data_IF_473426132634
#
_entry.id   IF_473426132634
#
_cell.length_a   1.000
_cell.length_b   1.000
_cell.length_c   1.000
_cell.angle_alpha   90.00
_cell.angle_beta   90.00
_cell.angle_gamma   90.00
#
_symmetry.space_group_name_H-M   'P 1'
#
loop_
_entity.id
_entity.type
_entity.pdbx_description
1 polymer ?
#
# COMPACT_ATOMS: atom_id res chain seq x y z
N UNK A 1 -56.51 -45.23 12.17
CA UNK A 1 -55.21 -45.81 12.55
C UNK A 1 -54.21 -45.27 11.19
N UNK A 2 -54.10 -44.19 11.62
CA UNK A 2 -53.24 -42.89 10.50
C UNK A 2 -52.06 -42.93 10.77
N UNK A 3 -51.61 -43.77 10.08
CA UNK A 3 -49.94 -43.72 10.08
C UNK A 3 -49.31 -42.02 9.14
N UNK A 4 -48.69 -41.47 10.19
CA UNK A 4 -47.72 -40.13 9.84
C UNK A 4 -46.60 -40.90 9.65
N UNK A 5 -46.41 -40.62 8.36
CA UNK A 5 -45.16 -40.69 7.63
C UNK A 5 -44.10 -39.27 7.58
N UNK A 6 -43.47 -39.23 8.39
CA UNK A 6 -42.77 -38.57 9.14
C UNK A 6 -41.31 -38.21 7.85
N UNK A 7 -41.50 -37.24 6.63
CA UNK A 7 -40.30 -36.75 5.38
C UNK A 7 -39.23 -36.56 6.66
N UNK A 8 -38.35 -37.00 6.77
CA UNK A 8 -36.69 -36.21 7.29
C UNK A 8 -36.48 -35.39 6.26
N UNK A 9 -36.30 -34.27 6.35
CA UNK A 9 -35.53 -33.38 5.00
C UNK A 9 -34.19 -33.22 5.24
N UNK A 10 -33.13 -34.29 4.63
CA UNK A 10 -31.98 -34.22 5.10
C UNK A 10 -31.65 -32.41 4.30
N UNK A 11 -31.49 -31.09 5.21
CA UNK A 11 -30.71 -30.41 4.54
C UNK A 11 -28.87 -30.53 4.57
N UNK A 12 -28.70 -30.58 3.48
CA UNK A 12 -27.06 -30.58 3.45
C UNK A 12 -26.36 -29.50 4.15
N UNK A 13 -26.09 -29.48 5.40
CA UNK A 13 -25.21 -28.30 6.00
C UNK A 13 -23.99 -27.84 4.68
N UNK A 14 -24.25 -26.61 4.26
CA UNK A 14 -23.52 -25.99 3.27
C UNK A 14 -22.15 -25.66 4.44
N UNK A 15 -21.17 -26.46 4.42
CA UNK A 15 -20.49 -26.17 5.13
C UNK A 15 -19.70 -24.40 4.27
N UNK A 16 -20.07 -23.63 5.13
CA UNK A 16 -19.15 -22.42 4.60
C UNK A 16 -18.05 -22.55 4.34
N UNK A 17 -16.76 -22.96 3.74
CA UNK A 17 -15.14 -22.92 3.73
C UNK A 17 -15.32 -20.84 4.25
N UNK A 18 -14.81 -20.63 4.89
CA UNK A 18 -14.35 -19.60 5.53
C UNK A 18 -12.61 -19.25 4.44
N UNK A 19 -13.16 -18.94 3.39
CA UNK A 19 -11.61 -18.72 2.84
C UNK A 19 -10.82 -17.38 3.43
N UNK A 20 -9.42 -17.69 3.79
CA UNK A 20 -8.64 -16.92 4.45
C UNK A 20 -8.16 -15.90 3.86
N UNK A 21 -8.47 -14.74 3.44
CA UNK A 21 -8.01 -13.79 2.71
C UNK A 21 -6.94 -12.73 3.60
N UNK A 22 -6.15 -12.90 2.69
CA UNK A 22 -4.36 -12.16 3.40
C UNK A 22 -3.65 -11.39 2.43
N UNK A 23 -4.10 -9.98 2.80
CA UNK A 23 -3.28 -9.02 2.00
C UNK A 23 -2.03 -8.43 2.45
N UNK A 24 -0.86 -8.34 1.68
CA UNK A 24 0.35 -7.55 1.84
C UNK A 24 0.54 -6.93 1.01
N UNK A 25 0.72 -5.97 1.97
CA UNK A 25 1.11 -4.18 1.44
C UNK A 25 1.92 -3.73 1.98
N UNK A 26 2.70 -3.25 0.84
CA UNK A 26 3.87 -2.15 0.91
C UNK A 26 3.32 -0.49 0.46
N UNK A 27 3.81 0.31 1.04
CA UNK A 27 3.57 1.46 1.53
C UNK A 27 4.93 2.62 1.31
N UNK A 28 4.89 2.99 0.10
CA UNK A 28 6.29 4.03 0.01
C UNK A 28 5.63 5.51 0.12
N UNK A 29 6.14 6.32 1.33
CA UNK A 29 5.48 7.17 1.72
C UNK A 29 6.11 8.42 1.36
N UNK A 30 5.24 9.26 0.28
CA UNK A 30 5.65 10.64 -0.30
C UNK A 30 4.67 11.74 0.08
N UNK A 31 5.39 12.93 -0.16
CA UNK A 31 4.59 13.96 0.16
C UNK A 31 3.59 14.08 -1.16
N UNK A 32 4.07 14.01 -2.55
CA UNK A 32 3.71 14.39 -3.82
C UNK A 32 3.48 12.63 -4.52
N UNK A 33 3.82 11.81 -4.25
CA UNK A 33 3.41 10.94 -4.87
C UNK A 33 3.72 9.25 -3.85
N UNK A 34 2.76 8.95 -3.05
CA UNK A 34 2.86 7.85 -2.15
C UNK A 34 2.69 6.21 -3.45
N UNK A 35 3.78 5.57 -3.27
CA UNK A 35 3.28 4.15 -3.86
C UNK A 35 2.88 3.41 -2.97
N UNK A 36 1.78 2.22 -3.84
CA UNK A 36 1.24 1.42 -2.79
C UNK A 36 0.83 0.05 -3.55
N UNK A 37 1.58 -0.91 -3.12
CA UNK A 37 1.32 -2.11 -3.55
C UNK A 37 0.44 -3.13 -2.54
N UNK A 38 -0.80 -3.62 -2.99
CA UNK A 38 -1.33 -5.09 -2.49
C UNK A 38 -1.25 -6.29 -3.45
N UNK A 39 -0.64 -6.81 -2.43
CA UNK A 39 -0.86 -8.34 -2.86
C UNK A 39 -2.13 -9.38 -2.07
N UNK A 40 -2.89 -9.69 -3.07
CA UNK A 40 -4.03 -10.88 -2.48
C UNK A 40 -3.81 -12.21 -2.38
N UNK A 41 -4.04 -12.94 -1.81
CA UNK A 41 -3.94 -13.96 -1.07
C UNK A 41 -5.06 -15.02 -0.52
N UNK A 42 -5.48 -16.11 -1.02
CA UNK A 42 -6.84 -16.66 -0.56
C UNK A 42 -6.38 -18.05 0.06
N UNK A 43 -6.45 -18.46 1.03
CA UNK A 43 -5.75 -19.99 1.50
C UNK A 43 -4.39 -20.26 0.82
N UNK A 44 -3.26 -19.29 0.76
CA UNK A 44 -1.80 -18.98 0.51
C UNK A 44 -1.72 -18.91 -0.82
N UNK A 45 -2.82 -19.22 -1.96
CA UNK A 45 -2.68 -18.85 -3.15
C UNK A 45 -2.76 -17.45 -3.04
N UNK A 46 -1.55 -17.02 -4.61
CA UNK A 46 -1.67 -15.55 -4.69
C UNK A 46 -3.20 -15.78 -5.68
N UNK A 47 -3.75 -14.47 -5.69
CA UNK A 47 -5.02 -14.36 -6.67
C UNK A 47 -4.75 -13.28 -7.94
N UNK A 48 -3.92 -11.92 -6.60
CA UNK A 48 -3.84 -10.97 -8.16
C UNK A 48 -3.31 -9.70 -7.12
N UNK A 49 -2.44 -9.27 -7.85
CA UNK A 49 -1.67 -7.61 -7.15
C UNK A 49 -2.60 -6.21 -7.47
N UNK A 50 -2.57 -5.51 -6.62
CA UNK A 50 -3.13 -3.96 -6.98
C UNK A 50 -2.13 -2.51 -6.68
N UNK A 51 -1.96 -2.15 -7.70
CA UNK A 51 -0.97 -0.82 -7.32
C UNK A 51 -1.87 0.57 -7.47
N UNK A 52 -1.39 1.49 -6.83
CA UNK A 52 -1.80 2.80 -6.63
C UNK A 52 -0.84 3.98 -6.13
N UNK A 53 -1.17 4.79 -7.00
CA UNK A 53 0.33 6.08 -6.91
C UNK A 53 -1.07 6.90 -6.43
N UNK A 54 -1.07 7.50 -4.89
CA UNK A 54 -1.48 8.73 -4.47
C UNK A 54 -0.54 9.96 -4.59
N UNK A 55 -1.45 10.75 -5.43
CA UNK A 55 -0.91 11.98 -5.67
C UNK A 55 -1.55 13.28 -6.00
N UNK A 56 -1.25 14.36 -5.86
CA UNK A 56 -2.05 15.72 -5.58
C UNK A 56 -2.47 15.71 -7.38
N UNK A 57 -3.65 16.71 -7.13
CA UNK A 57 -4.12 17.22 -8.03
C UNK A 57 -4.55 16.72 -9.57
N UNK A 58 -3.79 16.32 -10.54
CA UNK A 58 -3.80 16.35 -11.67
C UNK A 58 -2.96 15.21 -12.87
N UNK A 59 -3.56 14.55 -13.64
CA UNK A 59 -3.02 13.35 -14.27
C UNK A 59 -2.37 14.19 -15.54
N UNK A 60 -0.81 13.97 -16.04
CA UNK A 60 -0.24 14.01 -17.36
C UNK A 60 -1.34 13.48 -18.12
N UNK A 61 -0.96 13.43 -19.05
CA UNK A 61 -1.31 12.68 -20.62
C UNK A 61 -1.35 11.28 -20.82
N UNK A 62 -0.07 11.38 -20.67
CA UNK A 62 0.57 10.06 -19.95
C UNK A 62 0.26 8.90 -19.24
N UNK A 63 -0.01 10.22 -17.74
CA UNK A 63 -0.86 8.97 -16.50
C UNK A 63 -1.81 8.37 -17.21
N UNK A 64 -3.25 9.63 -17.48
CA UNK A 64 -4.04 9.17 -17.80
C UNK A 64 -4.07 8.24 -19.14
N UNK A 65 -3.28 7.52 -19.76
CA UNK A 65 -3.28 6.90 -20.65
C UNK A 65 -2.79 5.41 -20.08
N UNK A 66 -2.00 5.39 -18.98
CA UNK A 66 -1.40 4.24 -18.04
C UNK A 66 -2.70 3.88 -17.58
N UNK A 67 -3.23 4.81 -16.81
CA UNK A 67 -4.99 4.92 -15.78
C UNK A 67 -5.59 3.99 -16.88
N UNK A 68 -6.21 4.19 -17.93
CA UNK A 68 -7.16 3.77 -18.29
C UNK A 68 -7.03 2.30 -19.68
N UNK A 69 -5.78 1.86 -19.01
CA UNK A 69 -5.12 0.69 -19.92
C UNK A 69 -4.55 -0.31 -19.01
N UNK A 70 -4.23 0.24 -17.86
CA UNK A 70 -3.79 -0.81 -16.75
C UNK A 70 -4.98 -1.61 -15.64
N UNK A 71 -5.21 -2.74 -15.73
CA UNK A 71 -6.29 -2.51 -14.96
C UNK A 71 -6.13 -3.38 -13.51
N UNK A 72 -5.12 -3.43 -13.07
CA UNK A 72 -4.88 -3.23 -11.88
C UNK A 72 -4.16 -2.51 -11.58
N UNK A 73 -4.01 -1.53 -11.80
CA UNK A 73 -3.61 0.08 -11.23
C UNK A 73 -4.03 1.59 -11.56
N UNK A 74 -4.49 2.34 -10.59
CA UNK A 74 -4.77 3.30 -10.58
C UNK A 74 -4.14 4.59 -10.04
N UNK A 75 -4.45 5.55 -10.28
CA UNK A 75 -3.62 7.08 -9.83
C UNK A 75 -4.94 7.62 -9.12
N UNK A 76 -4.90 7.81 -7.82
CA UNK A 76 -5.64 8.04 -6.63
C UNK A 76 -5.17 9.82 -6.28
N UNK A 77 -6.11 10.54 -6.96
CA UNK A 77 -6.03 11.74 -6.79
C UNK A 77 -6.51 12.86 -5.28
N UNK A 78 -5.72 13.44 -4.95
CA UNK A 78 -6.37 14.25 -3.76
C UNK A 78 -6.16 15.60 -3.95
N UNK A 79 -7.14 16.18 -3.38
CA UNK A 79 -6.93 17.74 -3.80
C UNK A 79 -5.71 18.66 -2.75
N UNK A 80 -4.68 19.09 -3.25
CA UNK A 80 -3.92 19.82 -2.41
C UNK A 80 -3.86 21.23 -2.13
N UNK A 81 -3.98 21.82 -0.83
CA UNK A 81 -3.98 23.27 -0.93
C UNK A 81 -2.72 23.60 -0.98
N UNK A 82 -2.38 24.47 -2.10
CA UNK A 82 -1.42 25.24 -2.48
C UNK A 82 -0.87 26.04 -1.49
N UNK A 83 0.61 25.99 -0.56
CA UNK A 83 0.88 26.38 0.33
C UNK A 83 1.56 27.77 0.21
N UNK A 84 1.82 28.62 -1.19
CA UNK A 84 2.33 29.87 -1.86
C UNK A 84 1.51 30.53 -1.35
N UNK A 85 0.07 30.06 -1.00
CA UNK A 85 -0.65 31.27 -0.51
C UNK A 85 -0.89 31.75 0.78
N UNK A 86 -0.06 31.24 1.80
CA UNK A 86 0.29 31.19 2.37
C UNK A 86 1.52 31.60 3.55
N UNK A 87 2.54 31.84 2.59
CA UNK A 87 4.18 31.45 2.61
C UNK A 87 4.27 32.97 4.06
N UNK A 88 3.56 33.93 4.06
CA UNK A 88 4.60 35.23 4.57
C UNK A 88 3.27 34.79 6.02
N UNK A 89 2.55 33.54 6.35
CA UNK A 89 1.87 33.33 7.61
C UNK A 89 2.59 31.77 7.86
N UNK A 90 2.91 31.80 8.72
CA UNK A 90 3.83 30.22 8.77
C UNK A 90 2.87 29.62 9.86
N UNK A 91 1.56 29.84 10.87
CA UNK A 91 0.94 29.29 11.24
C UNK A 91 -0.13 28.80 10.60
N UNK A 92 -0.46 29.71 9.61
CA UNK A 92 -1.13 29.05 8.47
C UNK A 92 -0.70 27.96 7.74
N UNK A 93 0.25 28.52 7.34
CA UNK A 93 1.33 27.05 6.48
C UNK A 93 1.45 25.94 6.99
N UNK A 94 1.70 25.53 8.45
CA UNK A 94 2.11 24.51 9.02
C UNK A 94 0.55 23.57 9.16
N UNK A 95 -0.27 24.23 9.75
CA UNK A 95 -1.66 24.03 9.33
C UNK A 95 -2.21 23.31 8.52
N UNK A 96 -2.24 24.03 7.18
CA UNK A 96 -2.08 23.83 5.81
C UNK A 96 -1.18 22.24 5.39
N UNK A 97 0.13 22.37 5.89
CA UNK A 97 0.70 21.00 5.33
C UNK A 97 -0.44 19.96 6.38
N UNK A 98 -0.18 20.28 7.36
CA UNK A 98 -1.03 18.99 8.16
C UNK A 98 -1.89 18.50 7.54
N UNK A 99 -3.06 19.72 6.66
CA UNK A 99 -4.39 19.04 6.54
C UNK A 99 -4.29 18.33 4.69
N UNK A 100 -2.65 18.53 4.42
CA UNK A 100 -2.40 17.91 3.13
C UNK A 100 -1.79 16.87 3.25
N UNK A 101 -1.19 16.39 4.60
CA UNK A 101 -1.03 15.26 4.84
C UNK A 101 -1.96 13.96 5.70
N UNK A 102 -2.97 14.93 6.41
CA UNK A 102 -4.27 14.05 6.19
C UNK A 102 -5.10 13.74 4.91
N UNK A 103 -5.01 14.43 3.78
CA UNK A 103 -5.58 14.00 3.03
C UNK A 103 -4.69 12.51 2.37
N UNK A 104 -3.73 12.45 2.70
CA UNK A 104 -2.91 11.88 1.89
C UNK A 104 -3.51 10.39 2.40
N UNK A 105 -3.16 10.30 4.17
CA UNK A 105 -3.47 9.31 4.77
C UNK A 105 -4.95 8.75 4.44
N UNK A 106 -5.80 10.03 4.12
CA UNK A 106 -7.11 9.42 3.91
C UNK A 106 -7.59 8.84 2.91
N UNK A 107 -6.89 9.16 1.37
CA UNK A 107 -6.69 8.38 -0.12
C UNK A 107 -6.42 6.99 0.47
N UNK A 108 -4.49 6.63 1.22
CA UNK A 108 -4.53 5.34 1.17
C UNK A 108 -5.27 4.65 1.84
N UNK A 109 -6.08 4.89 3.19
CA UNK A 109 -7.31 4.09 3.64
C UNK A 109 -8.14 3.56 2.77
N UNK A 110 -8.50 4.49 1.91
CA UNK A 110 -9.66 4.56 1.22
C UNK A 110 -9.74 3.42 -0.13
N UNK A 111 -7.75 3.22 -0.39
CA UNK A 111 -7.51 2.80 -1.52
C UNK A 111 -6.76 1.27 -0.29
N UNK A 112 -7.09 1.11 0.42
CA UNK A 112 -6.76 -0.40 1.23
C UNK A 112 -8.08 -1.01 1.22
N UNK A 113 -8.88 0.18 2.06
CA UNK A 113 -10.10 -0.22 2.50
C UNK A 113 -11.39 -0.88 1.59
N UNK A 114 -11.15 0.14 0.26
CA UNK A 114 -12.46 -0.47 -0.52
C UNK A 114 -12.32 -1.89 -1.32
N UNK A 115 -10.68 -1.97 -1.62
CA UNK A 115 -10.41 -3.79 -1.93
C UNK A 115 -11.07 -4.71 -0.59
N UNK A 116 -11.26 -4.16 0.37
CA UNK A 116 -11.38 -5.23 1.50
C UNK A 116 -13.12 -5.27 1.38
N UNK A 117 -13.71 -4.59 1.19
CA UNK A 117 -15.31 -3.79 1.32
C UNK A 117 -16.07 -5.48 1.24
N UNK A 118 -16.76 -5.98 1.80
CA UNK A 118 -17.59 -7.26 1.61
C UNK A 118 -16.89 -7.81 1.92
N UNK A 119 -15.73 -8.33 2.37
CA UNK A 119 -14.73 -9.27 2.56
C UNK A 119 -14.84 -9.83 4.07
N UNK A 120 -14.79 -11.31 4.55
CA UNK A 120 -15.32 -11.18 5.65
C UNK A 120 -13.73 -11.87 5.80
N UNK A 121 -13.01 -11.81 7.32
CA UNK A 121 -11.67 -12.92 7.67
C UNK A 121 -10.72 -12.55 6.81
N UNK A 122 -10.51 -10.89 6.89
CA UNK A 122 -9.46 -10.35 5.98
C UNK A 122 -8.01 -9.96 7.24
N UNK A 123 -7.10 -10.38 6.96
CA UNK A 123 -5.95 -10.15 7.88
C UNK A 123 -4.83 -9.03 6.86
N UNK A 124 -4.47 -8.36 7.10
CA UNK A 124 -3.55 -7.12 6.52
C UNK A 124 -2.22 -6.69 6.92
N UNK A 125 -0.93 -7.19 6.11
CA UNK A 125 -0.11 -7.64 6.45
C UNK A 125 1.05 -6.06 5.64
N UNK A 126 1.35 -5.28 6.86
CA UNK A 126 1.90 -3.93 5.74
C UNK A 126 3.00 -3.60 6.57
N UNK A 127 3.87 -3.16 5.31
CA UNK A 127 5.41 -2.87 5.72
C UNK A 127 4.92 -1.68 5.01
N UNK A 128 5.35 -0.64 5.64
CA UNK A 128 5.41 0.99 5.19
C UNK A 128 7.75 1.29 5.37
N UNK A 129 7.82 1.83 4.60
CA UNK A 129 9.11 2.18 4.39
C UNK A 129 9.43 3.31 5.70
N UNK A 130 10.61 2.65 6.19
CA UNK A 130 11.34 3.61 7.32
C UNK A 130 12.07 4.92 7.08
N UNK A 131 11.94 5.86 7.86
CA UNK A 131 12.56 7.43 7.15
C UNK A 131 14.54 7.17 7.40
N UNK A 132 15.23 7.52 6.66
CA UNK A 132 16.47 7.07 6.68
C UNK A 132 17.17 8.46 7.00
N UNK A 133 17.86 8.22 8.07
CA UNK A 133 18.75 9.32 8.60
C UNK A 133 19.77 9.79 8.06
N UNK A 134 20.37 8.96 7.10
CA UNK A 134 21.59 9.34 6.48
C UNK A 134 21.24 9.75 4.95
N UNK A 135 20.70 10.33 4.29
CA UNK A 135 20.50 11.07 3.20
C UNK A 135 20.17 12.98 3.31
N UNK A 136 21.51 13.78 3.74
CA UNK A 136 20.80 14.90 3.41
C UNK A 136 20.08 15.30 4.25
N UNK A 137 20.45 15.62 5.86
CA UNK A 137 19.21 16.49 6.75
C UNK A 137 19.40 17.83 6.04
N UNK A 138 19.12 18.64 4.61
CA UNK A 138 18.99 19.67 4.41
C UNK A 138 17.71 20.36 3.71
N UNK A 139 16.69 19.56 4.29
CA UNK A 139 15.32 20.11 4.16
C UNK A 139 14.30 20.11 5.16
N UNK A 140 13.52 21.11 5.14
CA UNK A 140 12.52 21.05 6.31
C UNK A 140 11.29 20.10 5.64
N UNK A 141 11.38 19.54 4.39
CA UNK A 141 10.75 18.57 3.85
C UNK A 141 10.77 16.95 4.75
N UNK A 142 12.38 16.88 5.46
CA UNK A 142 12.25 15.61 6.16
C UNK A 142 11.35 15.75 6.96
N UNK A 143 10.68 16.68 8.27
CA UNK A 143 9.89 16.81 9.38
C UNK A 143 9.05 16.96 8.47
N UNK A 144 8.64 17.02 7.24
CA UNK A 144 6.81 16.90 6.90
C UNK A 144 6.84 15.37 6.54
N UNK A 145 7.70 14.71 5.81
CA UNK A 145 7.45 13.29 5.55
C UNK A 145 7.72 12.61 6.85
N UNK A 146 8.46 12.87 8.15
CA UNK A 146 8.68 12.07 9.60
C UNK A 146 6.93 12.50 9.55
N UNK A 147 6.38 13.27 9.79
CA UNK A 147 4.89 13.98 10.73
C UNK A 147 4.11 12.94 9.75
N UNK A 148 4.32 12.91 8.51
CA UNK A 148 2.85 11.63 7.31
C UNK A 148 3.14 10.12 7.59
N UNK A 149 4.58 10.16 7.88
CA UNK A 149 4.62 8.56 8.34
C UNK A 149 4.22 8.28 9.52
N UNK A 150 4.44 8.54 10.52
CA UNK A 150 3.93 8.50 11.57
C UNK A 150 2.40 9.49 11.93
N UNK A 151 1.81 10.03 10.92
CA UNK A 151 0.19 9.46 10.50
C UNK A 151 -0.39 8.30 10.13
N UNK A 152 0.80 8.09 8.82
CA UNK A 152 0.05 6.56 9.10
C UNK A 152 0.50 5.50 9.24
N UNK A 153 1.12 5.26 10.47
CA UNK A 153 1.35 3.98 11.46
C UNK A 153 0.06 4.81 12.07
N UNK A 154 -0.07 5.54 12.84
CA UNK A 154 -1.39 6.28 13.88
C UNK A 154 -2.50 5.59 13.07
N UNK A 155 -3.01 5.19 11.65
CA UNK A 155 -4.03 5.10 11.11
C UNK A 155 -4.04 3.88 11.45
N UNK A 156 -3.20 2.86 11.24
CA UNK A 156 -3.09 1.53 11.41
C UNK A 156 -2.39 0.38 12.27
N UNK A 157 -1.81 1.08 13.13
CA UNK A 157 -0.75 0.10 14.30
C UNK A 157 -1.23 -0.47 14.79
N UNK A 158 -2.55 -0.17 15.45
CA UNK A 158 -3.52 -0.63 16.68
C UNK A 158 -5.07 -1.19 16.30
N UNK A 159 -5.19 -1.91 14.79
CA UNK A 159 -6.41 -2.23 14.39
C UNK A 159 -5.88 -3.92 14.50
N UNK A 160 -6.94 -4.79 15.21
CA UNK A 160 -7.08 -6.25 15.13
C UNK A 160 -6.55 -6.73 14.26
N UNK A 161 -6.74 -6.46 13.39
CA UNK A 161 -6.74 -7.26 11.88
C UNK A 161 -5.70 -6.51 11.17
N UNK A 162 -4.50 -6.18 11.61
CA UNK A 162 -3.54 -5.76 10.94
C UNK A 162 -2.53 -5.57 12.11
N UNK A 163 -0.87 -6.18 11.10
CA UNK A 163 0.06 -6.48 11.54
C UNK A 163 1.25 -5.48 10.90
N UNK A 164 1.89 -4.69 11.16
CA UNK A 164 2.12 -3.13 10.82
C UNK A 164 3.51 -3.00 11.28
N UNK A 165 4.39 -3.00 10.01
CA UNK A 165 6.00 -3.14 10.38
C UNK A 165 6.55 -1.92 9.80
N UNK A 166 7.96 -1.56 10.35
CA UNK A 166 8.69 -0.72 9.39
C UNK A 166 9.86 -0.67 9.01
N UNK A 167 10.11 -0.85 7.73
CA UNK A 167 11.26 -1.51 7.45
C UNK A 167 12.42 -0.38 6.53
N UNK A 168 13.46 -0.65 7.43
CA UNK A 168 14.81 0.28 6.66
C UNK A 168 14.75 0.04 5.33
N UNK A 169 15.27 1.41 4.46
CA UNK A 169 15.20 1.27 3.03
C UNK A 169 16.31 0.14 2.73
N UNK A 170 17.34 -0.25 3.47
CA UNK A 170 18.88 -0.97 3.43
C UNK A 170 17.84 -2.65 3.21
N UNK A 171 17.17 -3.10 4.41
CA UNK A 171 16.34 -4.26 4.45
C UNK A 171 15.21 -4.77 3.18
N UNK A 172 14.59 -3.71 2.52
CA UNK A 172 13.84 -3.71 1.48
C UNK A 172 15.29 -4.32 0.37
N UNK A 173 15.85 -2.54 -0.05
CA UNK A 173 17.17 -3.61 -0.85
C UNK A 173 17.73 -4.91 -0.91
N UNK A 174 18.35 -5.23 0.20
CA UNK A 174 18.69 -6.58 0.38
C UNK A 174 17.91 -7.99 0.27
N UNK A 175 16.77 -7.77 0.83
CA UNK A 175 15.52 -8.92 0.35
C UNK A 175 15.18 -8.56 -1.15
N UNK A 176 15.43 -7.56 -2.35
CA UNK A 176 14.98 -7.38 -3.54
C UNK A 176 16.16 -8.06 -4.06
N UNK A 177 17.54 -7.90 -3.92
CA UNK A 177 18.40 -7.52 -4.92
C UNK A 177 19.72 -8.22 -3.89
N UNK A 178 19.42 -8.89 -2.31
CA UNK A 178 20.91 -9.36 -2.03
C UNK A 178 21.74 -8.23 -1.57
N UNK A 179 21.57 -7.24 -2.11
CA UNK A 179 22.82 -6.04 -1.54
C UNK A 179 21.74 -4.76 -1.15
N UNK A 180 22.16 -4.37 0.31
CA UNK A 180 21.62 -3.47 1.15
C UNK A 180 21.95 -2.50 0.81
N UNK A 181 22.56 -2.00 0.22
CA UNK A 181 22.92 -0.48 -0.25
C UNK A 181 23.12 -0.23 -2.02
N UNK A 182 22.33 -1.09 -2.70
CA UNK A 182 22.24 -1.02 -3.97
C UNK A 182 21.25 0.28 -4.87
N UNK A 183 21.92 0.86 -6.05
CA UNK A 183 21.12 1.68 -6.74
C UNK A 183 19.96 1.59 -6.80
N UNK A 184 19.09 2.51 -7.04
CA UNK A 184 17.99 2.43 -7.26
C UNK A 184 17.15 1.77 -8.05
N UNK A 185 18.06 2.13 -9.95
CA UNK A 185 17.65 1.75 -10.88
C UNK A 185 17.82 -0.17 -10.84
N UNK A 186 18.92 -0.53 -9.75
CA UNK A 186 18.66 -1.84 -9.76
C UNK A 186 17.26 -2.84 -9.47
N UNK A 187 16.74 -2.03 -8.51
CA UNK A 187 15.19 -2.58 -7.95
C UNK A 187 14.65 -2.22 -9.04
N UNK A 188 14.61 -1.20 -9.95
CA UNK A 188 13.47 -0.89 -11.12
C UNK A 188 13.51 -1.52 -12.07
N UNK A 189 15.03 -2.00 -12.49
CA UNK A 189 15.40 -3.03 -13.44
C UNK A 189 14.71 -4.30 -13.21
N UNK A 190 14.63 -5.16 -11.47
CA UNK A 190 14.44 -6.38 -11.40
C UNK A 190 12.83 -6.22 -11.26
N UNK A 191 12.16 -4.63 -11.18
CA UNK A 191 10.54 -4.76 -10.91
C UNK A 191 10.19 -4.72 -13.03
N UNK A 192 10.73 -3.92 -13.63
CA UNK A 192 10.64 -4.33 -15.08
C UNK A 192 10.41 -5.73 -15.44
N UNK A 193 11.35 -6.15 -14.65
CA UNK A 193 11.93 -7.68 -15.46
C UNK A 193 10.53 -8.78 -15.45
N UNK A 194 10.08 -8.35 -14.30
CA UNK A 194 8.46 -9.48 -13.73
C UNK A 194 7.61 -8.35 -14.24
N UNK A 195 7.84 -7.25 -14.15
CA UNK A 195 6.18 -6.02 -14.65
C UNK A 195 6.31 -5.57 -15.53
N UNK A 196 6.25 -6.03 -17.17
CA UNK A 196 6.31 -5.59 -18.31
C UNK A 196 5.65 -4.97 -18.74
N UNK A 197 3.99 -4.81 -18.65
CA UNK A 197 3.18 -4.52 -19.13
C UNK A 197 2.90 -2.67 -18.21
N UNK A 198 3.24 -3.14 -16.93
CA UNK A 198 3.88 -1.58 -16.33
C UNK A 198 4.63 -0.93 -16.52
N UNK A 199 5.77 -1.55 -16.52
CA UNK A 199 7.04 -0.83 -17.24
C UNK A 199 6.91 -0.11 -18.47
N UNK A 200 6.07 -0.12 -19.14
CA UNK A 200 5.81 0.34 -20.87
C UNK A 200 4.54 1.30 -20.37
N UNK A 201 3.82 1.11 -19.82
CA UNK A 201 2.91 2.27 -19.68
C UNK A 201 2.61 3.29 -18.63
N UNK A 202 3.62 3.17 -17.29
CA UNK A 202 3.96 4.10 -16.56
C UNK A 202 4.94 5.29 -17.08
N UNK A 203 5.05 6.05 -16.78
CA UNK A 203 5.89 7.25 -17.09
C UNK A 203 6.94 6.74 -16.26
N UNK A 204 6.91 6.94 -14.48
CA UNK A 204 7.74 6.81 -13.62
C UNK A 204 7.49 5.31 -12.85
N UNK A 205 8.52 4.45 -12.32
CA UNK A 205 8.14 3.11 -11.83
C UNK A 205 8.65 3.20 -10.59
N UNK A 206 9.43 4.15 -9.94
CA UNK A 206 10.29 3.83 -8.61
C UNK A 206 9.56 3.86 -7.59
N UNK A 207 7.90 4.83 -6.97
CA UNK A 207 7.26 4.61 -6.29
C UNK A 207 6.68 3.58 -6.01
N UNK A 208 6.18 2.37 -7.50
CA UNK A 208 5.68 1.37 -7.74
C UNK A 208 6.67 0.24 -7.16
N UNK A 209 7.23 0.29 -7.66
CA UNK A 209 8.59 -0.87 -7.40
C UNK A 209 9.02 -0.66 -6.45
N UNK A 210 9.60 0.32 -4.77
CA UNK A 210 9.57 0.44 -3.84
C UNK A 210 8.34 -0.64 -3.03
N UNK A 211 7.33 0.07 -3.58
CA UNK A 211 5.69 -0.18 -2.62
C UNK A 211 6.03 -2.07 -3.38
N UNK A 212 6.05 -2.36 -4.12
CA UNK A 212 6.22 -4.02 -4.84
C UNK A 212 6.96 -4.86 -3.26
N UNK A 213 8.14 -4.25 -3.71
CA UNK A 213 9.32 -5.27 -3.09
C UNK A 213 8.58 -5.22 -1.65
N UNK A 214 8.11 -3.99 -0.99
CA UNK A 214 7.87 -3.62 0.75
C UNK A 214 6.69 -5.06 1.31
N UNK A 215 5.06 -4.72 -0.02
CA UNK A 215 4.56 -6.27 -0.15
C UNK A 215 5.21 -7.19 0.09
N UNK A 216 5.86 -7.92 -1.23
CA UNK A 216 6.88 -8.80 -0.89
C UNK A 216 7.63 -9.64 0.70
N UNK A 217 7.97 -8.18 1.42
CA UNK A 217 8.69 -8.32 2.23
C UNK A 217 7.88 -8.62 3.48
N UNK A 218 6.82 -8.23 3.13
CA UNK A 218 5.35 -8.06 4.27
C UNK A 218 5.24 -10.02 4.55
N UNK A 219 4.94 -10.32 3.32
CA UNK A 219 4.57 -11.52 3.05
C UNK A 219 5.70 -12.47 3.88
N UNK A 220 6.98 -12.44 3.82
CA UNK A 220 8.04 -13.03 3.92
C UNK A 220 8.23 -12.73 5.64
N UNK A 221 8.19 -11.39 6.06
CA UNK A 221 7.98 -11.19 7.66
C UNK A 221 6.76 -11.90 8.23
N UNK A 222 5.41 -11.91 7.44
CA UNK A 222 4.49 -12.43 8.23
C UNK A 222 4.66 -14.39 8.81
N UNK A 223 5.65 -14.81 7.52
CA UNK A 223 5.76 -16.18 7.54
C UNK A 223 6.95 -16.49 8.87
N UNK A 224 7.76 -15.42 8.99
CA UNK A 224 8.75 -15.33 9.94
C UNK A 224 8.30 -15.51 11.37
N UNK A 225 7.35 -14.40 11.68
CA UNK A 225 6.50 -14.15 12.58
C UNK A 225 5.35 -15.18 13.11
N UNK A 226 5.12 -15.79 12.29
CA UNK A 226 3.55 -16.54 12.59
C UNK A 226 4.77 -18.46 12.78
N UNK A 227 5.74 -18.38 12.95
CA UNK A 227 7.06 -19.34 13.11
C UNK A 227 7.41 -19.42 14.75
N UNK A 228 6.79 -18.08 15.71
CA UNK A 228 7.36 -17.83 16.90
C UNK A 228 6.29 -17.78 17.85
#
# INVERSE_FOLDING_TARGET
>A
MILFCSIIIYYPQKYFLFINVEIYIGIDPSLNSTGLCLQFYEDDQFVKDMYYIVKPNKLTKKEKVAQDKLLNFDYVLYEKIDLNLYKDNNLFSEYWKTVNMIRIVKTIKHCIYDNIQGRKNVKLYIVQEGISYGSSIRTKSIFDLAGLNYMIRNEFIEKENILFFIAPPTHIKKFATGIGNCKKEIIIELFKNTHKELAELLPKLDDIADAYYMSCYAKKLCIEYNDI
#
